data_IF_970149433485
#
_entry.id   IF_970149433485
#
_cell.length_a   1.000
_cell.length_b   1.000
_cell.length_c   1.000
_cell.angle_alpha   90.00
_cell.angle_beta   90.00
_cell.angle_gamma   90.00
#
_symmetry.space_group_name_H-M   'P 1'
#
loop_
_entity.id
_entity.type
_entity.pdbx_description
1 polymer ?
#
# COMPACT_ATOMS: atom_id res chain seq x y z
N UNK A 1 3.02 -17.52 -0.81
CA UNK A 1 3.81 -16.63 -0.84
C UNK A 1 2.40 -15.40 -0.53
N UNK A 2 2.90 -14.02 0.19
CA UNK A 2 1.80 -12.87 0.69
C UNK A 2 2.36 -11.42 0.03
N UNK A 3 0.70 -11.17 -0.40
CA UNK A 3 1.12 -9.93 -1.08
C UNK A 3 0.45 -8.95 0.19
N UNK A 4 0.24 -7.76 0.08
CA UNK A 4 0.26 -6.94 1.15
C UNK A 4 -0.30 -5.93 -0.09
N UNK A 5 -1.48 -5.30 0.08
CA UNK A 5 -2.56 -4.11 -0.60
C UNK A 5 -2.50 -3.18 0.32
N UNK A 6 -2.07 -1.91 0.29
CA UNK A 6 -2.29 -0.72 1.50
C UNK A 6 -3.29 0.08 0.79
N UNK A 7 -4.70 0.76 0.99
CA UNK A 7 -5.19 1.53 0.66
C UNK A 7 -4.35 2.98 1.89
N UNK A 8 -3.56 3.39 0.67
CA UNK A 8 -2.94 4.84 1.42
C UNK A 8 -3.68 5.78 1.82
N UNK A 9 -4.78 6.21 1.40
CA UNK A 9 -5.48 7.63 2.08
C UNK A 9 -6.53 6.88 3.33
N UNK A 10 -6.66 5.76 2.83
CA UNK A 10 -7.25 5.00 4.81
C UNK A 10 -6.30 5.43 5.19
N UNK A 11 -5.04 4.71 5.40
CA UNK A 11 -4.15 4.58 6.54
C UNK A 11 -3.75 5.95 6.47
N UNK A 12 -3.52 7.21 6.37
CA UNK A 12 -3.21 8.34 6.24
C UNK A 12 -4.44 8.75 7.32
N UNK A 13 -5.81 8.43 6.62
CA UNK A 13 -6.82 9.16 7.77
C UNK A 13 -6.80 8.05 8.87
N UNK A 14 -6.30 6.97 9.15
CA UNK A 14 -6.72 6.78 10.61
C UNK A 14 -5.74 7.31 11.69
N UNK A 15 -4.68 8.11 11.44
CA UNK A 15 -4.14 9.05 12.37
C UNK A 15 -4.28 10.59 12.18
N UNK A 16 -4.96 11.24 13.40
CA UNK A 16 -5.04 13.05 12.96
C UNK A 16 -3.70 13.66 13.20
N UNK A 17 -2.67 12.82 12.67
CA UNK A 17 -1.38 14.12 12.25
C UNK A 17 -0.62 15.28 11.32
N UNK A 18 -1.73 15.74 11.40
CA UNK A 18 -1.82 16.64 10.09
C UNK A 18 -1.82 16.56 8.98
N UNK A 19 -1.62 15.09 8.57
CA UNK A 19 -1.04 14.73 6.84
C UNK A 19 -2.31 15.64 5.83
N UNK A 20 -3.58 16.36 5.96
CA UNK A 20 -4.00 17.39 5.34
C UNK A 20 -3.23 18.52 4.69
N UNK A 21 -3.00 19.12 5.81
CA UNK A 21 -1.84 20.31 5.53
C UNK A 21 -0.70 19.72 4.41
N UNK A 22 -0.66 18.40 4.48
CA UNK A 22 1.23 18.32 3.29
C UNK A 22 0.96 17.05 2.86
N UNK A 23 -0.23 16.99 2.17
CA UNK A 23 -1.03 15.57 1.32
C UNK A 23 0.52 14.65 0.98
N UNK A 24 1.12 15.16 -0.36
CA UNK A 24 2.15 14.76 -1.08
C UNK A 24 2.89 14.16 -0.06
N UNK A 25 3.42 15.07 0.60
CA UNK A 25 4.76 14.93 1.61
C UNK A 25 4.14 14.15 2.54
N UNK A 26 3.05 13.54 3.11
CA UNK A 26 2.46 12.22 4.03
C UNK A 26 2.06 11.36 3.37
N UNK A 27 1.81 11.48 1.93
CA UNK A 27 2.03 10.09 1.31
C UNK A 27 3.34 9.60 0.98
N UNK A 28 4.14 10.49 0.88
CA UNK A 28 5.46 9.94 0.41
C UNK A 28 6.52 9.50 1.59
N UNK A 29 6.60 10.03 3.13
CA UNK A 29 6.73 9.59 3.94
C UNK A 29 6.07 8.77 4.53
N UNK A 30 4.83 8.11 4.12
CA UNK A 30 4.36 6.84 4.41
C UNK A 30 4.93 5.70 3.59
N UNK A 31 4.85 5.86 2.32
CA UNK A 31 5.55 4.97 1.01
C UNK A 31 6.81 4.35 1.24
N UNK A 32 7.72 5.48 2.36
CA UNK A 32 9.04 5.32 2.11
C UNK A 32 9.13 4.16 3.60
N UNK A 33 8.24 4.30 4.65
CA UNK A 33 7.92 3.93 5.70
C UNK A 33 7.53 2.15 5.22
N UNK A 34 6.92 1.80 4.18
CA UNK A 34 6.47 0.47 3.66
C UNK A 34 7.22 0.17 2.97
N UNK A 35 8.04 0.82 1.90
CA UNK A 35 9.24 -0.18 1.10
C UNK A 35 10.64 -0.82 2.19
N UNK A 36 10.71 -0.18 3.70
CA UNK A 36 11.06 -0.47 4.49
C UNK A 36 10.98 -1.66 5.07
N UNK A 37 9.62 -2.23 5.06
CA UNK A 37 9.20 -3.29 5.78
C UNK A 37 9.04 -4.61 4.53
N UNK A 38 9.71 -4.67 3.40
CA UNK A 38 9.50 -5.79 2.32
C UNK A 38 10.82 -6.56 3.27
N UNK A 39 11.75 -5.91 3.50
CA UNK A 39 12.84 -6.61 4.22
C UNK A 39 12.52 -7.15 5.73
N UNK A 40 11.62 -7.57 6.35
CA UNK A 40 10.88 -7.93 7.62
C UNK A 40 9.86 -9.07 7.63
N UNK A 41 9.77 -9.47 8.51
CA UNK A 41 8.57 -11.04 8.46
C UNK A 41 7.67 -9.57 9.32
N UNK A 42 6.58 -10.21 8.78
CA UNK A 42 5.28 -9.02 9.85
C UNK A 42 4.42 -10.28 10.77
N UNK A 43 3.94 -9.65 11.58
CA UNK A 43 3.11 -10.26 12.45
C UNK A 43 1.74 -11.04 11.84
N UNK A 44 1.67 -12.27 11.47
CA UNK A 44 -0.31 -12.46 10.67
C UNK A 44 -0.99 -11.78 11.94
N UNK A 45 -2.34 -11.41 10.96
CA UNK A 45 -3.18 -10.64 11.70
C UNK A 45 -4.14 -11.80 12.04
N UNK A 46 -4.26 -13.08 12.25
CA UNK A 46 -4.78 -14.11 12.70
C UNK A 46 -3.64 -14.65 14.16
N UNK A 47 -2.51 -14.10 14.49
CA UNK A 47 -1.70 -14.70 15.56
C UNK A 47 -1.01 -15.81 15.09
N UNK A 48 -0.81 -16.22 13.71
CA UNK A 48 -0.09 -17.17 13.37
C UNK A 48 1.51 -17.35 13.18
N UNK A 49 1.92 -16.78 13.55
CA UNK A 49 2.84 -16.44 13.81
C UNK A 49 3.87 -14.96 12.91
N UNK A 50 4.72 -15.29 11.91
CA UNK A 50 5.42 -14.15 11.45
C UNK A 50 5.34 -14.88 9.26
N UNK A 51 4.89 -14.00 9.15
CA UNK A 51 4.61 -13.80 7.75
C UNK A 51 5.05 -12.96 6.37
N UNK A 52 6.18 -14.01 5.53
CA UNK A 52 6.64 -13.27 4.74
C UNK A 52 5.85 -12.72 3.76
N UNK A 53 6.66 -11.77 3.61
CA UNK A 53 5.61 -10.38 2.33
C UNK A 53 6.40 -10.40 1.56
N UNK A 54 5.86 -11.12 0.23
CA UNK A 54 6.59 -11.36 -1.22
C UNK A 54 6.42 -10.22 -1.88
N UNK A 55 5.57 -9.07 -1.84
CA UNK A 55 5.25 -7.82 -2.59
C UNK A 55 4.26 -6.89 -1.94
N UNK A 56 4.92 -5.90 -1.82
CA UNK A 56 4.44 -4.71 -1.38
C UNK A 56 3.84 -3.42 -2.42
N UNK A 57 2.38 -3.70 -2.05
CA UNK A 57 1.26 -2.88 -3.56
C UNK A 57 0.97 -1.58 -2.80
N UNK A 58 0.83 -0.19 -2.46
CA UNK A 58 0.32 0.92 -2.31
C UNK A 58 -0.70 1.22 -3.42
N UNK A 59 -2.09 1.85 -3.22
CA UNK A 59 -2.74 2.00 -3.94
C UNK A 59 -2.65 3.76 -3.34
N UNK A 60 -2.49 4.49 -4.83
CA UNK A 60 -2.69 6.07 -4.18
C UNK A 60 -3.84 6.62 -5.00
N UNK A 61 -4.73 8.07 -4.28
CA UNK A 61 -5.69 8.70 -5.12
C UNK A 61 -5.36 9.91 -4.98
N UNK A 62 -6.26 10.51 -5.92
CA UNK A 62 -6.62 11.67 -5.54
C UNK A 62 -5.47 12.80 -5.49
N UNK A 63 -5.60 13.95 -4.66
CA UNK A 63 -4.37 14.77 -5.06
C UNK A 63 -2.62 14.48 -4.27
N UNK A 64 -2.80 13.14 -3.83
CA UNK A 64 -1.55 12.46 -3.44
C UNK A 64 -1.08 11.51 -4.38
N UNK A 65 -1.78 11.43 -5.61
CA UNK A 65 -1.16 10.00 -6.60
C UNK A 65 0.03 10.05 -7.49
N UNK A 66 0.59 11.62 -7.28
CA UNK A 66 1.67 12.09 -8.50
C UNK A 66 3.11 12.07 -7.87
N UNK A 67 2.98 11.45 -6.28
CA UNK A 67 4.10 10.92 -5.68
C UNK A 67 4.95 10.00 -6.55
N UNK A 68 6.27 9.82 -6.33
CA UNK A 68 7.40 9.22 -6.38
C UNK A 68 7.25 7.94 -5.93
N UNK A 69 7.13 6.83 -6.93
CA UNK A 69 7.27 5.32 -6.16
C UNK A 69 8.58 4.68 -5.57
N UNK A 70 8.80 4.86 -4.10
CA UNK A 70 10.14 4.02 -4.27
C UNK A 70 10.39 2.95 -4.24
N UNK A 71 11.80 2.29 -4.18
CA UNK A 71 12.57 1.04 -4.87
C UNK A 71 11.84 0.64 -3.66
N UNK A 72 11.47 -0.87 -4.58
CA UNK A 72 10.69 -2.28 -3.23
C UNK A 72 9.20 -2.37 -3.18
N UNK A 73 8.59 -1.03 -3.67
CA UNK A 73 7.05 -1.13 -3.50
C UNK A 73 6.29 -0.64 -4.67
N UNK A 74 5.49 -1.42 -5.28
CA UNK A 74 4.81 -1.25 -6.29
C UNK A 74 3.38 -0.52 -6.37
N UNK A 75 3.51 0.47 -6.88
CA UNK A 75 2.77 2.13 -6.52
C UNK A 75 1.63 2.23 -7.61
N UNK A 76 0.79 2.02 -7.75
CA UNK A 76 -0.53 1.98 -8.39
C UNK A 76 -1.47 2.96 -8.07
N UNK A 77 -1.97 3.98 -9.37
CA UNK A 77 -2.47 4.98 -8.92
C UNK A 77 -3.77 5.00 -9.69
N UNK A 78 -4.88 5.06 -8.46
CA UNK A 78 -5.85 5.08 -8.83
C UNK A 78 -6.68 6.44 -10.15
N UNK A 79 -6.92 6.22 -10.74
CA UNK A 79 -7.75 7.44 -11.95
C UNK A 79 -9.22 7.45 -11.28
N UNK A 80 -9.60 6.54 -10.78
CA UNK A 80 -11.10 7.01 -9.58
C UNK A 80 -10.74 6.59 -8.58
N UNK A 81 -11.98 6.08 -7.54
CA UNK A 81 -11.51 5.94 -6.27
C UNK A 81 -10.58 4.32 -6.18
N UNK A 82 -9.94 4.59 -5.13
CA UNK A 82 -8.81 3.71 -4.31
C UNK A 82 -9.49 2.39 -4.14
N UNK A 83 -10.72 2.45 -3.85
CA UNK A 83 -11.52 1.35 -3.25
C UNK A 83 -11.42 -0.01 -4.70
N UNK A 84 -11.51 0.62 -5.67
CA UNK A 84 -12.07 0.53 -7.04
C UNK A 84 -10.97 -0.12 -8.13
N UNK A 85 -9.90 0.54 -7.37
CA UNK A 85 -8.25 0.46 -7.75
C UNK A 85 -7.86 -0.72 -6.60
N UNK A 86 -8.28 -1.15 -5.55
CA UNK A 86 -7.42 -1.42 -4.49
C UNK A 86 -8.50 -2.75 -5.00
N UNK A 87 -9.84 -2.95 -5.08
CA UNK A 87 -10.36 -4.03 -5.91
C UNK A 87 -9.96 -5.13 -6.88
N UNK A 88 -9.38 -4.24 -8.14
CA UNK A 88 -9.23 -4.24 -9.14
C UNK A 88 -7.92 -5.17 -9.33
N UNK A 89 -7.19 -4.93 -8.54
CA UNK A 89 -5.55 -4.88 -8.28
C UNK A 89 -5.83 -6.26 -7.46
N UNK A 90 -6.27 -6.69 -6.68
CA UNK A 90 -6.50 -8.30 -5.93
C UNK A 90 -7.11 -8.96 -6.78
N UNK A 91 -8.13 -8.51 -8.10
CA UNK A 91 -8.29 -9.43 -8.68
C UNK A 91 -7.67 -10.18 -9.12
N UNK A 92 -6.46 -8.88 -10.06
CA UNK A 92 -5.77 -9.56 -10.99
C UNK A 92 -4.64 -10.33 -10.40
N UNK A 93 -4.14 -10.37 -8.88
CA UNK A 93 -3.29 -10.70 -8.50
C UNK A 93 -3.86 -12.37 -7.87
N UNK A 94 -4.71 -12.68 -7.55
CA UNK A 94 -5.42 -13.74 -7.50
C UNK A 94 -5.50 -14.72 -8.73
N UNK A 95 -6.35 -14.11 -9.72
CA UNK A 95 -5.73 -14.68 -11.47
C UNK A 95 -4.67 -14.88 -11.50
N UNK A 96 -3.18 -13.92 -11.27
CA UNK A 96 -1.93 -14.40 -11.53
C UNK A 96 -1.44 -15.33 -11.16
N UNK A 97 -2.09 -15.65 -10.01
CA UNK A 97 -1.54 -16.59 -8.57
C UNK A 97 -1.88 -18.33 -8.72
N UNK A 98 -3.01 -18.47 -9.10
CA UNK A 98 -3.71 -19.87 -9.99
C UNK A 98 -2.84 -20.58 -10.96
N UNK A 99 -1.86 -20.25 -11.52
CA UNK A 99 -1.48 -20.34 -12.47
C UNK A 99 0.39 -20.92 -11.64
#
# INVERSE_FOLDING_TARGET
MTVVLVDVANVLGSRPDGWWRDRPGATARLLQRLAALRTAGLDAPDGGGQVTVTELIAVVEGQARDVEEPAGLRLVRARGSGDDALAATAAELADDGDD
#
